data_IF_048104781853
#
_entry.id   IF_048104781853
#
_cell.length_a   1.000
_cell.length_b   1.000
_cell.length_c   1.000
_cell.angle_alpha   90.00
_cell.angle_beta   90.00
_cell.angle_gamma   90.00
#
_symmetry.space_group_name_H-M   'P 1'
#
loop_
_entity.id
_entity.type
_entity.pdbx_description
1 polymer ?
#
# COMPACT_ATOMS: atom_id res chain seq x y z
N UNK A 1 4.66 27.18 -9.06
CA UNK A 1 3.25 26.52 -8.88
C UNK A 1 3.69 24.86 -9.51
N UNK A 2 4.32 24.21 -9.01
CA UNK A 2 4.73 22.95 -9.73
C UNK A 2 5.07 21.77 -8.57
N UNK A 3 3.88 21.36 -8.45
CA UNK A 3 3.82 19.89 -7.14
C UNK A 3 2.65 19.62 -7.51
N UNK A 4 2.29 18.53 -7.19
CA UNK A 4 1.25 17.20 -6.81
C UNK A 4 0.47 16.70 -8.09
N UNK A 5 1.85 16.31 -9.43
CA UNK A 5 1.44 15.06 -10.33
C UNK A 5 1.79 13.83 -10.24
N UNK A 6 2.28 13.75 -9.59
CA UNK A 6 3.92 12.51 -9.52
C UNK A 6 3.55 11.19 -8.49
N UNK A 7 2.37 11.47 -7.18
CA UNK A 7 2.59 10.26 -6.52
C UNK A 7 1.20 10.07 -6.46
N UNK A 8 0.81 9.47 -7.92
CA UNK A 8 -0.19 8.94 -8.31
C UNK A 8 -0.70 7.71 -9.11
N UNK A 9 0.08 7.73 -10.45
CA UNK A 9 0.46 6.46 -11.09
C UNK A 9 1.90 5.77 -10.56
N UNK A 10 2.26 6.19 -9.35
CA UNK A 10 3.28 4.95 -8.74
C UNK A 10 2.83 4.02 -8.16
N UNK A 11 1.41 4.44 -7.68
CA UNK A 11 0.81 3.33 -6.24
C UNK A 11 0.20 2.25 -7.29
N UNK A 12 -0.16 2.98 -8.29
CA UNK A 12 -1.25 1.77 -8.84
C UNK A 12 -0.34 0.66 -9.63
N UNK A 13 0.66 1.25 -10.43
CA UNK A 13 1.55 0.41 -11.42
C UNK A 13 2.60 -0.31 -10.30
N UNK A 14 2.65 -0.11 -8.82
CA UNK A 14 3.23 -0.85 -7.44
C UNK A 14 2.44 -1.99 -7.40
N UNK A 15 1.07 -1.49 -7.23
CA UNK A 15 -0.27 -2.88 -6.65
C UNK A 15 0.16 -3.85 -7.98
N UNK A 16 0.10 -3.54 -9.64
CA UNK A 16 -0.23 -3.81 -10.58
C UNK A 16 1.29 -5.07 -10.90
N UNK A 17 2.79 -4.57 -10.61
CA UNK A 17 3.60 -5.42 -10.07
C UNK A 17 3.66 -6.28 -9.12
N UNK A 18 3.13 -6.05 -7.94
CA UNK A 18 3.18 -6.64 -6.93
C UNK A 18 2.12 -8.36 -7.19
N UNK A 19 1.20 -7.50 -8.09
CA UNK A 19 -0.17 -8.35 -8.68
C UNK A 19 0.91 -9.91 -9.33
N UNK A 20 1.23 -9.34 -10.30
CA UNK A 20 2.39 -9.61 -11.34
C UNK A 20 2.98 -10.97 -10.72
N UNK A 21 3.82 -10.81 -9.68
CA UNK A 21 4.49 -11.53 -8.80
C UNK A 21 3.89 -12.57 -8.05
N UNK A 22 2.48 -12.18 -7.69
CA UNK A 22 1.64 -13.53 -6.90
C UNK A 22 0.97 -14.51 -8.13
N UNK A 23 1.29 -14.12 -9.16
CA UNK A 23 1.05 -15.69 -10.57
C UNK A 23 1.48 -16.98 -9.81
N UNK A 24 2.76 -16.50 -9.27
CA UNK A 24 3.86 -17.90 -9.28
C UNK A 24 4.26 -18.08 -7.34
N UNK A 25 3.66 -17.73 -6.06
CA UNK A 25 3.83 -17.90 -4.98
C UNK A 25 3.25 -18.99 -4.25
N UNK A 26 4.03 -19.70 -3.57
CA UNK A 26 3.22 -21.27 -2.66
C UNK A 26 2.74 -20.74 -1.88
N UNK A 27 1.71 -20.94 -1.44
CA UNK A 27 0.47 -20.97 -0.36
C UNK A 27 0.84 -21.21 1.02
N UNK A 28 1.01 -20.51 1.92
CA UNK A 28 1.24 -20.74 3.60
C UNK A 28 0.25 -21.11 4.27
N UNK A 29 -0.24 -21.78 4.98
CA UNK A 29 -1.16 -21.44 6.39
C UNK A 29 -1.59 -20.57 6.85
N UNK A 30 -2.52 -19.93 7.60
CA UNK A 30 -2.76 -18.96 8.14
C UNK A 30 -2.57 -18.99 9.66
N UNK A 31 -1.98 -18.16 10.20
CA UNK A 31 -1.52 -17.99 11.58
C UNK A 31 -3.11 -17.72 12.23
N UNK A 32 -3.36 -17.91 13.60
CA UNK A 32 -4.41 -17.81 14.31
C UNK A 32 -4.87 -16.42 14.92
N UNK A 33 -5.96 -16.53 14.87
CA UNK A 33 -6.77 -14.76 14.38
C UNK A 33 -6.68 -14.25 15.76
N UNK A 34 -6.38 -12.89 15.53
CA UNK A 34 -7.25 -11.80 16.56
C UNK A 34 -8.19 -11.15 15.71
N UNK A 35 -9.47 -10.04 16.50
CA UNK A 35 -10.47 -10.02 16.14
C UNK A 35 -10.52 -8.38 16.24
N UNK A 36 -9.14 -7.79 16.11
CA UNK A 36 -9.21 -6.54 16.19
C UNK A 36 -8.17 -6.16 14.83
N UNK A 37 -8.16 -5.37 14.03
CA UNK A 37 -7.14 -4.69 13.23
C UNK A 37 -8.30 -5.31 11.34
N UNK A 38 -8.94 -5.84 11.58
CA UNK A 38 -9.76 -6.13 10.19
C UNK A 38 -9.84 -4.39 9.11
N UNK A 39 -9.93 -5.46 7.97
CA UNK A 39 -9.42 -3.64 6.84
C UNK A 39 -10.61 -2.89 6.81
N UNK A 40 -11.87 -3.21 7.17
CA UNK A 40 -13.05 -2.27 7.51
C UNK A 40 -13.06 -1.68 8.74
N UNK A 41 -12.06 -1.97 9.67
CA UNK A 41 -12.06 -1.29 11.00
C UNK A 41 -11.37 0.20 10.67
N UNK A 42 -11.67 1.02 10.16
CA UNK A 42 -11.01 2.43 10.19
C UNK A 42 -11.60 3.21 10.90
N UNK A 43 -11.16 3.96 11.84
CA UNK A 43 -10.98 4.78 12.49
C UNK A 43 -10.32 6.20 12.32
N UNK A 44 -10.91 7.60 12.62
CA UNK A 44 -10.46 8.74 12.15
C UNK A 44 -10.22 9.36 13.20
N UNK A 45 -9.00 9.62 13.64
CA UNK A 45 -8.44 9.78 14.71
C UNK A 45 -8.37 11.70 14.57
N UNK A 46 -8.58 12.10 14.07
CA UNK A 46 -8.55 13.97 13.60
C UNK A 46 -8.88 13.74 12.03
N UNK A 47 -9.40 15.56 11.61
CA UNK A 47 -9.29 15.58 10.42
C UNK A 47 -8.30 15.21 9.22
N UNK A 48 -8.84 14.65 8.43
CA UNK A 48 -7.67 14.22 6.82
C UNK A 48 -7.05 13.11 7.27
N UNK A 49 -6.84 12.80 8.67
CA UNK A 49 -6.40 11.06 8.86
C UNK A 49 -7.81 9.99 9.08
N UNK A 50 -6.62 8.87 8.67
CA UNK A 50 -6.99 8.03 9.07
C UNK A 50 -6.30 7.07 9.95
N UNK A 51 -7.00 5.80 10.69
CA UNK A 51 -6.21 4.49 11.34
C UNK A 51 -6.97 3.48 10.89
N UNK A 52 -5.60 1.85 10.18
CA UNK A 52 -6.40 1.19 9.98
C UNK A 52 -5.11 0.20 10.20
N UNK A 53 -5.69 -0.63 10.64
CA UNK A 53 -4.48 -1.96 11.71
C UNK A 53 -3.83 -1.53 12.55
N UNK A 54 -4.42 -0.58 12.96
CA UNK A 54 -3.24 0.13 14.41
C UNK A 54 -2.41 1.32 13.76
N UNK A 55 -2.19 1.69 12.68
CA UNK A 55 -1.51 2.36 12.15
C UNK A 55 -2.13 3.74 11.69
N UNK A 56 -1.93 4.78 11.50
CA UNK A 56 -2.17 5.80 11.18
C UNK A 56 -1.25 7.15 10.24
N UNK A 57 -2.80 7.22 9.53
CA UNK A 57 -2.01 7.69 8.10
C UNK A 57 -2.10 9.41 7.85
N UNK A 58 -1.32 10.21 7.75
CA UNK A 58 -1.45 11.62 7.62
C UNK A 58 -1.08 12.50 9.08
N UNK A 59 -1.11 13.41 8.94
CA UNK A 59 -0.37 14.80 10.41
C UNK A 59 0.81 14.34 10.55
N UNK A 60 1.20 15.12 12.02
CA UNK A 60 2.33 15.08 11.86
C UNK A 60 3.04 13.51 13.48
N UNK A 61 1.49 12.86 13.57
CA UNK A 61 1.44 11.97 14.52
C UNK A 61 1.35 10.54 13.21
N UNK A 62 1.65 10.43 12.13
CA UNK A 62 1.45 9.33 11.27
C UNK A 62 1.91 8.47 12.09
N UNK A 63 2.17 6.62 11.96
CA UNK A 63 2.89 5.65 11.71
C UNK A 63 4.34 5.38 11.11
N UNK A 64 4.81 5.08 11.61
CA UNK A 64 6.38 5.01 11.07
C UNK A 64 6.63 3.32 10.38
N UNK A 65 7.43 3.11 9.78
CA UNK A 65 7.82 1.51 9.63
C UNK A 65 7.92 0.94 11.29
N UNK A 66 8.75 1.65 11.96
CA UNK A 66 9.02 0.81 12.80
C UNK A 66 7.64 0.38 13.99
N UNK A 67 6.82 1.01 13.97
CA UNK A 67 5.04 1.04 14.13
C UNK A 67 4.59 -0.22 13.21
N UNK A 68 5.03 -0.66 12.21
CA UNK A 68 4.30 -1.40 11.35
C UNK A 68 4.99 -2.83 11.24
N UNK A 69 6.44 -2.84 12.06
CA UNK A 69 6.93 -4.20 12.22
C UNK A 69 6.16 -5.04 13.41
N UNK A 70 4.96 -4.72 14.40
CA UNK A 70 4.41 -5.09 15.20
C UNK A 70 3.24 -6.11 14.67
N UNK A 71 2.59 -5.49 13.14
CA UNK A 71 2.11 -6.66 12.25
C UNK A 71 2.77 -8.08 11.95
N UNK A 72 3.49 -8.14 11.92
CA UNK A 72 4.23 -9.73 11.78
C UNK A 72 5.22 -9.77 12.75
N UNK A 73 5.90 -11.24 12.91
CA UNK A 73 6.85 -11.32 13.52
C UNK A 73 7.82 -11.39 12.29
N UNK A 74 8.30 -11.52 10.96
CA UNK A 74 8.79 -11.48 10.08
C UNK A 74 9.00 -10.24 9.58
N UNK A 75 10.46 -9.63 9.21
CA UNK A 75 11.04 -8.56 9.11
C UNK A 75 10.72 -8.55 7.57
N UNK A 76 9.87 -6.72 7.42
CA UNK A 76 9.24 -6.64 5.79
C UNK A 76 10.61 -6.79 4.70
N UNK A 77 10.37 -7.05 3.74
CA UNK A 77 11.35 -6.87 2.73
C UNK A 77 11.41 -5.43 2.25
N UNK A 78 12.40 -4.60 2.76
CA UNK A 78 12.68 -3.11 2.54
C UNK A 78 13.27 -2.41 1.19
N UNK A 79 12.45 -2.23 0.31
CA UNK A 79 13.36 -1.95 -1.09
C UNK A 79 12.98 -0.54 -1.42
N UNK A 80 13.70 0.19 -1.99
CA UNK A 80 13.55 1.45 -3.08
C UNK A 80 13.41 0.88 -4.48
N UNK A 81 11.99 1.42 -5.55
CA UNK A 81 11.69 1.45 -6.46
C UNK A 81 11.34 1.76 -7.38
N UNK A 82 12.54 1.84 -8.57
CA UNK A 82 12.62 3.45 -9.83
C UNK A 82 11.99 2.75 -10.75
N UNK A 83 10.31 3.13 -11.11
CA UNK A 83 9.73 2.64 -12.71
C UNK A 83 10.54 3.64 -13.48
N UNK A 84 9.81 3.53 -14.60
CA UNK A 84 10.76 4.04 -15.85
C UNK A 84 9.94 5.84 -16.19
N UNK A 85 8.83 5.37 -15.75
CA UNK A 85 7.69 6.72 -15.90
C UNK A 85 7.29 7.19 -14.67
N UNK A 86 7.58 7.17 -13.49
CA UNK A 86 7.00 7.50 -12.39
C UNK A 86 8.43 7.71 -11.24
N UNK A 87 8.29 8.46 -10.34
CA UNK A 87 9.29 8.79 -9.53
C UNK A 87 9.34 7.34 -8.74
N UNK A 88 10.66 7.45 -7.66
CA UNK A 88 11.24 6.29 -7.06
C UNK A 88 10.08 6.51 -5.62
N UNK A 89 10.32 5.06 -5.40
CA UNK A 89 8.89 4.90 -4.16
C UNK A 89 10.11 4.21 -2.88
N UNK A 90 10.28 4.45 -1.76
CA UNK A 90 10.34 3.60 -0.64
C UNK A 90 9.09 2.71 0.09
N UNK A 91 9.41 1.20 -0.47
CA UNK A 91 8.24 0.60 -0.19
C UNK A 91 8.93 -0.74 0.86
N UNK A 92 7.51 -1.11 1.70
CA UNK A 92 8.35 -2.52 2.91
C UNK A 92 7.43 -3.30 2.71
N UNK A 93 7.25 -4.28 2.14
CA UNK A 93 6.47 -5.14 1.50
C UNK A 93 7.06 -6.51 2.60
N UNK A 94 5.04 -7.04 3.33
CA UNK A 94 5.09 -8.47 4.12
C UNK A 94 4.19 -9.31 3.54
N UNK A 95 5.02 -10.20 3.06
CA UNK A 95 4.94 -11.78 2.77
C UNK A 95 3.55 -12.40 3.23
N UNK A 96 3.29 -12.27 3.80
CA UNK A 96 2.15 -12.29 4.94
C UNK A 96 1.90 -11.91 6.34
N UNK A 97 0.75 -11.47 6.64
CA UNK A 97 0.35 -10.34 7.77
C UNK A 97 -0.95 -11.32 8.20
N UNK A 98 -1.19 -11.47 9.74
CA UNK A 98 -2.34 -11.87 10.40
C UNK A 98 -3.25 -10.44 10.77
N UNK A 99 -4.17 -10.09 10.19
CA UNK A 99 -4.17 -8.68 10.18
C UNK A 99 -6.57 -8.94 10.70
N UNK A 100 -6.61 -9.27 11.95
CA UNK A 100 -7.81 -9.64 12.57
C UNK A 100 -7.92 -11.27 12.18
N UNK A 101 -9.23 -11.65 11.50
CA UNK A 101 -9.13 -13.00 11.30
C UNK A 101 -9.04 -13.18 9.73
N UNK A 102 -7.69 -12.22 8.47
CA UNK A 102 -8.08 -12.01 7.34
C UNK A 102 -6.37 -12.92 7.26
N UNK A 103 -6.02 -13.38 6.66
CA UNK A 103 -4.16 -13.35 6.38
C UNK A 103 -4.26 -12.39 4.78
N UNK A 104 -3.42 -11.88 4.30
CA UNK A 104 -2.82 -11.75 2.91
C UNK A 104 -1.64 -10.98 2.97
N UNK A 105 -1.32 -10.17 2.28
CA UNK A 105 -0.15 -9.12 1.90
C UNK A 105 0.06 -8.07 2.11
N UNK A 106 0.85 -7.04 2.63
CA UNK A 106 1.03 -5.92 2.76
C UNK A 106 2.13 -5.45 2.24
N UNK A 107 1.70 -3.77 1.50
CA UNK A 107 2.63 -3.04 1.06
C UNK A 107 2.24 -2.09 1.99
N UNK A 108 3.82 -1.53 2.28
CA UNK A 108 3.84 -0.28 2.83
C UNK A 108 4.39 0.54 2.18
N UNK A 109 4.30 2.19 1.68
CA UNK A 109 4.93 3.26 1.30
C UNK A 109 5.28 4.32 1.83
N UNK A 110 6.12 4.35 2.11
CA UNK A 110 6.94 5.05 3.13
C UNK A 110 6.96 6.53 2.31
N UNK A 111 7.03 7.29 3.57
CA UNK A 111 7.15 9.20 2.69
C UNK A 111 8.76 9.26 2.84
N UNK A 112 9.35 9.66 2.33
CA UNK A 112 10.55 10.38 1.88
C UNK A 112 10.98 11.18 1.21
N UNK A 113 12.07 12.06 1.46
CA UNK A 113 12.26 13.40 0.44
C UNK A 113 12.39 12.75 -0.86
N UNK A 114 12.62 13.56 -2.02
CA UNK A 114 13.18 13.56 -3.15
C UNK A 114 14.48 13.04 -3.00
N UNK A 115 15.22 13.74 -1.93
CA UNK A 115 16.62 14.20 -1.44
C UNK A 115 17.38 12.50 -0.67
N UNK A 116 16.13 12.71 0.15
CA UNK A 116 16.89 11.25 0.87
C UNK A 116 16.56 9.92 -0.02
N UNK A 117 15.47 9.82 -0.88
CA UNK A 117 15.03 8.74 -2.11
C UNK A 117 16.73 8.58 -3.07
N UNK A 118 16.86 9.46 -3.32
CA UNK A 118 18.32 9.86 -4.34
C UNK A 118 19.51 9.48 -3.67
N UNK A 119 19.78 9.71 -2.09
CA UNK A 119 20.74 9.27 -1.24
C UNK A 119 20.66 8.03 -1.28
N UNK A 120 19.54 7.27 -1.09
CA UNK A 120 19.41 5.95 -0.39
C UNK A 120 19.53 5.08 -1.90
N UNK A 121 19.32 5.89 -3.21
CA UNK A 121 19.31 5.30 -4.55
C UNK A 121 20.81 5.28 -4.84
N UNK A 122 21.95 6.53 -4.07
CA UNK A 122 22.91 6.09 -4.80
C UNK A 122 23.99 5.49 -3.90
N UNK A 123 23.37 5.03 -2.77
CA UNK A 123 24.44 4.43 -1.44
C UNK A 123 23.77 2.75 -1.54
N UNK A 124 23.09 2.19 -2.85
CA UNK A 124 22.08 1.06 -2.80
C UNK A 124 23.24 -0.48 -2.81
N UNK A 125 23.21 -1.05 -2.10
CA UNK A 125 23.98 -2.32 -2.09
C UNK A 125 23.89 -2.75 -2.74
N UNK A 126 22.84 -3.12 -3.48
CA UNK A 126 22.29 -4.09 -4.74
C UNK A 126 21.13 -3.44 -5.49
N UNK A 127 21.52 -3.36 -7.16
CA UNK A 127 20.30 -3.19 -8.21
C UNK A 127 19.84 -4.37 -8.68
N UNK A 128 18.89 -4.29 -8.32
CA UNK A 128 17.95 -5.99 -9.45
C UNK A 128 16.89 -5.20 -10.70
N UNK A 129 16.84 -5.83 -11.49
CA UNK A 129 16.03 -5.21 -12.70
C UNK A 129 14.58 -6.35 -12.62
N UNK A 130 13.44 -6.04 -12.24
CA UNK A 130 12.34 -6.84 -12.88
C UNK A 130 11.91 -6.51 -13.85
N UNK A 131 11.20 -7.99 -14.45
CA UNK A 131 10.78 -8.43 -15.68
C UNK A 131 9.61 -7.02 -16.39
N UNK A 132 9.18 -6.47 -15.44
CA UNK A 132 8.44 -5.23 -15.48
C UNK A 132 9.13 -3.47 -15.83
N UNK A 133 10.00 -3.61 -16.02
CA UNK A 133 11.38 -2.72 -16.00
C UNK A 133 11.55 -1.42 -14.77
N UNK A 134 11.17 -2.24 -13.84
CA UNK A 134 10.87 -1.13 -12.67
C UNK A 134 12.39 -1.96 -12.35
N UNK A 135 13.73 -0.89 -11.68
CA UNK A 135 14.74 -0.97 -10.94
C UNK A 135 14.36 -1.26 -9.34
N UNK A 136 14.64 -2.29 -8.80
CA UNK A 136 14.52 -2.43 -7.35
C UNK A 136 15.68 -2.11 -6.88
N UNK A 137 16.53 -1.26 -5.68
CA UNK A 137 17.39 -1.36 -4.43
C UNK A 137 17.51 -1.81 -3.38
N UNK A 138 18.08 -2.70 -3.16
CA UNK A 138 17.95 -3.03 -1.87
C UNK A 138 19.33 -1.78 -0.90
N UNK A 139 18.32 -1.19 -0.17
CA UNK A 139 19.15 -0.82 0.73
C UNK A 139 20.37 -0.55 1.36
N UNK A 140 21.56 0.26 1.87
CA UNK A 140 21.83 -0.34 2.88
C UNK A 140 21.92 0.02 4.29
N UNK A 141 22.58 -0.85 4.95
CA UNK A 141 21.47 -0.82 6.44
C UNK A 141 21.67 0.01 6.98
N UNK A 142 22.49 1.55 7.12
CA UNK A 142 22.23 2.81 7.61
C UNK A 142 21.05 3.67 7.00
N UNK A 143 20.46 3.37 5.77
CA UNK A 143 19.42 3.49 5.05
C UNK A 143 18.19 2.87 5.65
N UNK A 144 18.37 1.49 5.53
CA UNK A 144 17.38 0.69 6.42
C UNK A 144 17.15 0.99 7.54
N UNK A 145 18.19 1.77 8.39
CA UNK A 145 18.00 2.09 9.69
C UNK A 145 16.98 3.38 9.68
N UNK A 146 17.29 4.08 8.79
CA UNK A 146 16.00 5.76 8.82
C UNK A 146 15.60 5.64 8.49
N UNK A 147 14.98 4.50 7.64
CA UNK A 147 13.58 4.16 7.05
C UNK A 147 12.64 3.93 7.98
N UNK A 148 12.94 3.18 9.43
CA UNK A 148 12.40 3.09 10.41
C UNK A 148 11.52 3.89 10.67
N UNK A 149 11.95 5.24 11.04
CA UNK A 149 11.36 6.19 11.64
C UNK A 149 11.11 6.92 10.52
N UNK A 150 10.63 6.82 9.33
CA UNK A 150 10.27 7.74 8.30
C UNK A 150 8.41 7.29 8.35
N UNK A 151 7.56 8.97 8.20
CA UNK A 151 6.22 8.02 7.86
C UNK A 151 5.87 7.34 7.18
N UNK A 152 4.82 6.82 7.52
CA UNK A 152 3.95 5.61 6.26
C UNK A 152 3.13 7.25 5.71
N UNK A 153 2.96 6.49 3.90
CA UNK A 153 2.20 7.55 3.38
C UNK A 153 1.11 6.56 2.68
N UNK A 154 0.90 5.29 2.64
CA UNK A 154 -0.19 4.72 2.17
C UNK A 154 0.37 3.20 2.76
N UNK A 155 -0.91 1.97 2.43
CA UNK A 155 -1.38 1.19 2.46
C UNK A 155 -1.81 0.41 1.32
N UNK A 156 -1.31 -0.43 0.73
CA UNK A 156 -1.94 -1.72 0.33
C UNK A 156 -2.26 -3.21 0.85
N UNK A 157 -3.39 -3.54 0.67
CA UNK A 157 -3.36 -4.94 1.41
C UNK A 157 -4.21 -5.68 0.60
N UNK A 158 -3.52 -7.11 0.47
CA UNK A 158 -4.32 -8.31 -0.59
C UNK A 158 -4.40 -9.37 0.61
N UNK A 159 -5.89 -9.05 0.78
CA UNK A 159 -6.47 -10.62 1.21
C UNK A 159 -5.91 -11.93 0.52
N UNK A 160 -5.78 -12.92 1.02
CA UNK A 160 -5.32 -14.07 0.63
C UNK A 160 -7.23 -15.11 0.80
N UNK A 161 -8.01 -14.15 1.11
CA UNK A 161 -9.62 -14.09 1.22
C UNK A 161 -10.14 -13.63 0.05
N UNK A 162 -11.21 -14.64 -0.53
CA UNK A 162 -11.60 -13.56 -1.30
C UNK A 162 -13.03 -12.52 -0.79
N UNK A 163 -12.93 -11.19 -1.15
CA UNK A 163 -14.27 -9.78 -0.49
C UNK A 163 -14.76 -9.34 -2.20
N UNK A 164 -15.63 -10.29 -2.11
CA UNK A 164 -16.30 -10.25 -3.54
C UNK A 164 -17.63 -8.93 -2.62
N UNK A 165 -17.78 -7.95 -4.15
CA UNK A 165 -18.63 -7.19 -4.43
C UNK A 165 -19.78 -7.35 -2.61
N UNK A 166 -20.27 -8.38 -2.76
CA UNK A 166 -21.65 -8.14 -1.99
C UNK A 166 -20.91 -8.36 -0.53
N UNK A 167 -19.41 -9.01 -0.21
CA UNK A 167 -18.75 -8.97 1.16
C UNK A 167 -18.54 -7.23 1.28
N UNK A 168 -17.84 -6.47 0.35
CA UNK A 168 -17.14 -5.15 0.52
C UNK A 168 -18.28 -4.68 0.64
N UNK A 169 -19.74 -4.28 -0.17
CA UNK A 169 -20.43 -3.58 0.39
C UNK A 169 -21.04 -3.83 1.96
N UNK A 170 -21.00 -5.33 2.42
CA UNK A 170 -21.43 -5.48 3.41
C UNK A 170 -20.47 -4.97 4.57
N UNK A 171 -19.32 -4.53 4.56
CA UNK A 171 -17.97 -4.70 5.81
C UNK A 171 -17.79 -2.54 5.32
N UNK A 172 -18.05 -2.31 4.08
CA UNK A 172 -17.21 -0.77 4.04
C UNK A 172 -18.33 -0.06 3.50
N UNK A 173 -20.02 -0.21 3.29
CA UNK A 173 -21.11 0.21 3.00
C UNK A 173 -20.77 0.72 1.34
N UNK A 174 -21.92 1.44 1.00
CA UNK A 174 -21.86 2.17 0.15
C UNK A 174 -20.78 3.17 -0.68
N UNK A 175 -20.08 2.74 -1.72
CA UNK A 175 -18.47 3.30 -1.89
C UNK A 175 -19.40 5.20 -2.62
N UNK A 176 -18.86 6.26 -2.67
CA UNK A 176 -19.04 7.68 -2.98
C UNK A 176 -18.78 7.38 -4.45
N UNK A 177 -18.03 6.75 -5.09
CA UNK A 177 -17.60 6.60 -6.25
C UNK A 177 -17.36 5.07 -6.47
N UNK A 178 -18.31 4.87 -8.42
CA UNK A 178 -17.04 3.38 -8.97
C UNK A 178 -16.70 3.95 -10.05
N UNK A 179 -15.33 3.46 -10.51
CA UNK A 179 -15.00 3.41 -11.78
C UNK A 179 -14.79 2.16 -12.37
N UNK A 180 -15.05 2.59 -13.54
CA UNK A 180 -14.49 0.75 -14.15
C UNK A 180 -13.48 1.20 -14.91
N UNK A 181 -12.62 0.37 -15.06
CA UNK A 181 -10.73 0.65 -15.44
C UNK A 181 -11.14 -0.93 -16.33
N UNK A 182 -10.89 -0.39 -17.49
CA UNK A 182 -10.89 -1.71 -19.05
C UNK A 182 -12.15 -2.51 -18.75
N UNK A 183 -11.87 -4.17 -18.52
CA UNK A 183 -13.28 -4.98 -18.75
C UNK A 183 -12.95 -5.77 -17.53
N UNK A 184 -12.76 -6.31 -16.73
CA UNK A 184 -11.76 -6.66 -15.69
C UNK A 184 -11.75 -5.83 -13.91
N UNK A 185 -11.75 -4.84 -13.97
CA UNK A 185 -11.49 -3.80 -13.20
C UNK A 185 -12.36 -2.90 -12.72
N UNK A 186 -12.71 -3.00 -11.57
CA UNK A 186 -13.45 -1.77 -11.01
C UNK A 186 -13.01 -1.11 -9.76
N UNK A 187 -12.85 0.35 -9.55
CA UNK A 187 -12.50 0.84 -8.35
C UNK A 187 -13.52 1.59 -7.62
N UNK A 188 -14.19 0.82 -6.05
CA UNK A 188 -14.86 1.32 -5.05
C UNK A 188 -14.31 2.81 -4.41
N UNK A 189 -14.84 3.78 -4.27
CA UNK A 189 -14.11 4.99 -3.82
C UNK A 189 -14.51 5.09 -2.70
N UNK A 190 -13.84 5.16 -1.59
CA UNK A 190 -14.01 6.13 -0.27
C UNK A 190 -13.59 7.12 0.52
N UNK A 191 -13.57 8.14 -0.21
CA UNK A 191 -12.79 9.51 0.10
C UNK A 191 -12.88 10.21 1.51
N UNK A 192 -13.89 9.51 2.23
CA UNK A 192 -14.15 9.90 3.50
C UNK A 192 -12.88 9.09 4.27
N UNK A 193 -13.27 7.70 4.12
CA UNK A 193 -12.24 6.62 4.33
C UNK A 193 -10.83 6.83 4.34
N UNK A 194 -9.90 7.97 2.97
CA UNK A 194 -9.22 7.32 2.71
C UNK A 194 -9.33 6.31 2.17
N UNK A 195 -10.25 5.53 1.62
CA UNK A 195 -9.85 4.11 0.84
C UNK A 195 -10.22 4.08 -0.49
N UNK A 196 -9.63 3.36 -1.54
CA UNK A 196 -9.50 2.69 -2.90
C UNK A 196 -9.43 1.52 -2.54
N UNK A 197 -10.88 0.56 -2.90
CA UNK A 197 -10.91 -1.10 -3.55
C UNK A 197 -10.99 -1.29 -4.64
N UNK A 198 -10.01 -1.73 -4.97
CA UNK A 198 -10.00 -2.42 -6.41
C UNK A 198 -10.63 -3.98 -6.67
N UNK A 199 -11.35 -4.37 -7.45
CA UNK A 199 -12.14 -5.21 -7.49
C UNK A 199 -11.58 -5.84 -9.03
N UNK A 200 -11.32 -7.31 -9.09
CA UNK A 200 -10.60 -7.58 -10.38
C UNK A 200 -11.90 -9.02 -10.56
N UNK A 201 -12.87 -9.07 -11.55
CA UNK A 201 -13.28 -10.22 -12.07
C UNK A 201 -12.29 -11.49 -12.13
N UNK A 202 -11.44 -11.31 -12.40
CA UNK A 202 -9.95 -12.29 -12.65
C UNK A 202 -8.96 -12.33 -11.79
N UNK A 203 -8.77 -11.23 -10.63
CA UNK A 203 -7.83 -11.47 -9.80
C UNK A 203 -8.03 -11.48 -8.58
N UNK A 204 -7.23 -10.82 -7.89
CA UNK A 204 -7.61 -10.89 -6.52
C UNK A 204 -8.02 -8.60 -5.78
N UNK A 205 -8.39 -8.86 -5.54
CA UNK A 205 -9.30 -7.50 -4.68
C UNK A 205 -7.95 -6.71 -4.10
N UNK A 206 -7.67 -5.44 -4.26
CA UNK A 206 -6.93 -5.02 -3.45
C UNK A 206 -7.51 -3.69 -2.82
N UNK A 207 -7.16 -3.55 -1.55
CA UNK A 207 -7.86 -2.70 -0.36
C UNK A 207 -6.62 -1.63 -0.54
N UNK A 208 -6.59 -0.31 -0.97
CA UNK A 208 -5.58 0.90 -0.88
C UNK A 208 -5.61 1.82 -0.11
N UNK A 209 -4.75 2.27 0.86
CA UNK A 209 -4.87 3.25 2.08
C UNK A 209 -4.26 4.33 1.88
N UNK A 210 -5.20 5.79 1.77
CA UNK A 210 -4.15 6.85 2.04
C UNK A 210 -4.76 7.78 3.41
N UNK A 211 -4.16 8.47 3.43
CA UNK A 211 -5.10 9.74 4.88
C UNK A 211 -6.09 10.36 3.95
N UNK A 212 -7.57 10.73 4.69
CA UNK A 212 -8.55 10.87 3.68
C UNK A 212 -7.90 12.35 2.91
N UNK A 213 -7.19 13.15 3.79
CA UNK A 213 -6.61 14.69 3.38
C UNK A 213 -5.73 14.40 1.87
N UNK A 214 -5.36 13.09 1.40
CA UNK A 214 -4.57 12.79 0.37
C UNK A 214 -5.24 11.81 -0.45
N UNK A 215 -6.67 11.73 -0.96
CA UNK A 215 -7.34 10.80 -1.63
C UNK A 215 -7.24 10.98 -2.67
N UNK A 216 -7.41 12.33 -3.17
CA UNK A 216 -7.41 12.92 -4.80
C UNK A 216 -5.49 11.88 -5.06
N UNK A 217 -4.68 11.26 -4.48
CA UNK A 217 -3.72 10.90 -5.05
C UNK A 217 -4.30 9.10 -5.33
N UNK A 218 -5.24 9.02 -4.94
CA UNK A 218 -6.01 7.58 -5.33
C UNK A 218 -7.04 7.81 -6.51
N UNK A 219 -7.68 9.11 -6.90
CA UNK A 219 -8.30 9.15 -7.55
C UNK A 219 -7.94 9.74 -8.26
N UNK A 220 -6.82 10.67 -8.86
CA UNK A 220 -6.46 11.44 -10.00
C UNK A 220 -6.17 10.39 -11.27
N UNK A 221 -5.24 8.88 -11.30
CA UNK A 221 -4.85 8.21 -12.17
C UNK A 221 -5.85 7.86 -12.79
N UNK A 222 -7.06 7.40 -11.94
CA UNK A 222 -8.04 6.41 -12.52
C UNK A 222 -9.19 7.50 -13.61
N UNK A 223 -8.56 8.67 -14.44
CA UNK A 223 -9.09 9.62 -15.43
C UNK A 223 -10.37 10.36 -14.13
N UNK A 224 -10.51 11.34 -15.55
CA UNK A 224 -12.10 12.02 -15.17
C UNK A 224 -13.53 10.99 -15.07
#
# INVERSE_FOLDING_TARGET
MIGLRIAAGVFALLVAVLLAQMLFAPQREPAPAMTHGMPWQIEHPGPGRSRVFGLTLGGSAASTLADARRLSPEAPTLALLTPQNAPAALEAYFESVSLGALTGKLVLSIAASPGDLEAMRSNAAKTDHLETGIRKYVLHEADRQRAEDLPLAAIAFIPSASLDEAVILQRFGTPAERIRQGETLEHFLYPAQGLDIVLDSKGKEVLQYVAPADFARLRAPLGK
#
